data_IF_800746423875
#
_entry.id   IF_800746423875
#
_cell.length_a   1.000
_cell.length_b   1.000
_cell.length_c   1.000
_cell.angle_alpha   90.00
_cell.angle_beta   90.00
_cell.angle_gamma   90.00
#
_symmetry.space_group_name_H-M   'P 1'
#
loop_
_entity.id
_entity.type
_entity.pdbx_description
1 polymer ?
#
# COMPACT_ATOMS: atom_id res chain seq x y z
N UNK A 1 -48.45 -19.81 -28.32
CA UNK A 1 -47.65 -19.54 -27.04
C UNK A 1 -47.09 -18.55 -27.02
N UNK A 2 -47.27 -16.79 -26.24
CA UNK A 2 -46.11 -16.13 -26.11
C UNK A 2 -45.43 -16.21 -24.89
N UNK A 3 -44.15 -16.16 -24.65
CA UNK A 3 -43.54 -16.13 -23.56
C UNK A 3 -43.40 -15.23 -22.64
N UNK A 4 -43.93 -14.92 -21.15
CA UNK A 4 -43.97 -13.93 -20.70
C UNK A 4 -42.72 -13.20 -20.11
N UNK A 5 -42.61 -11.75 -20.38
CA UNK A 5 -41.07 -11.10 -20.58
C UNK A 5 -40.94 -11.23 -18.58
N UNK A 6 -40.02 -10.66 -18.18
CA UNK A 6 -39.50 -11.12 -16.80
C UNK A 6 -39.32 -8.92 -16.61
N UNK A 7 -40.43 -9.36 -15.53
CA UNK A 7 -40.36 -7.84 -14.89
C UNK A 7 -38.89 -6.70 -14.50
N UNK A 8 -38.60 -6.12 -14.40
CA UNK A 8 -37.80 -5.26 -13.98
C UNK A 8 -37.43 -5.22 -12.18
N UNK A 9 -36.27 -5.71 -11.99
CA UNK A 9 -35.53 -5.10 -10.75
C UNK A 9 -34.52 -4.38 -10.48
N UNK A 10 -34.74 -3.16 -11.02
CA UNK A 10 -33.71 -1.82 -11.04
C UNK A 10 -33.94 -1.03 -10.00
N UNK A 11 -34.14 -0.86 -8.93
CA UNK A 11 -34.78 -0.08 -7.73
C UNK A 11 -34.02 0.03 -6.46
N UNK A 12 -32.95 -1.33 -6.13
CA UNK A 12 -32.76 -0.83 -4.99
C UNK A 12 -30.79 -0.92 -4.53
N UNK A 13 -30.32 -0.98 -6.08
CA UNK A 13 -28.80 -0.67 -6.04
C UNK A 13 -28.55 0.55 -5.99
N UNK A 14 -29.26 1.54 -7.04
CA UNK A 14 -29.15 3.20 -6.98
C UNK A 14 -29.52 3.79 -5.24
N UNK A 15 -30.34 3.19 -4.44
CA UNK A 15 -30.33 3.60 -2.94
C UNK A 15 -29.32 3.34 -1.91
N UNK A 16 -28.37 2.74 -1.92
CA UNK A 16 -27.43 2.12 -1.64
C UNK A 16 -26.00 3.32 -1.74
N UNK A 17 -25.67 3.19 -2.47
CA UNK A 17 -24.81 4.23 -3.64
C UNK A 17 -25.24 5.71 -3.17
N UNK A 18 -26.64 5.78 -3.37
CA UNK A 18 -26.79 7.40 -3.05
C UNK A 18 -26.50 7.68 -1.83
N UNK A 19 -26.72 6.21 -0.69
CA UNK A 19 -26.50 6.76 1.07
C UNK A 19 -24.78 6.92 0.98
N UNK A 20 -24.18 5.90 1.01
CA UNK A 20 -22.68 6.23 1.08
C UNK A 20 -22.13 6.81 0.71
N UNK A 21 -22.73 7.96 -0.25
CA UNK A 21 -22.32 9.15 -1.05
C UNK A 21 -22.55 10.23 -0.08
N UNK A 22 -23.79 10.81 0.51
CA UNK A 22 -24.36 10.98 1.15
C UNK A 22 -24.18 11.55 2.66
N UNK A 23 -23.48 10.23 3.11
CA UNK A 23 -22.69 9.97 4.36
C UNK A 23 -21.33 10.66 3.85
N UNK A 24 -20.07 10.01 3.17
CA UNK A 24 -19.10 10.93 3.02
C UNK A 24 -19.46 12.36 2.75
N UNK A 25 -20.31 12.72 2.19
CA UNK A 25 -21.30 14.42 1.69
C UNK A 25 -21.06 15.29 3.16
N UNK A 26 -21.89 14.52 3.87
CA UNK A 26 -22.24 14.88 5.34
C UNK A 26 -21.10 15.32 6.29
N UNK A 27 -19.82 14.37 6.41
CA UNK A 27 -19.11 14.29 6.96
C UNK A 27 -17.90 15.59 6.18
N UNK A 28 -18.03 16.04 5.20
CA UNK A 28 -17.28 17.76 4.64
C UNK A 28 -18.05 18.83 5.30
N UNK A 29 -19.03 18.62 5.68
CA UNK A 29 -20.24 19.72 5.68
C UNK A 29 -20.42 20.18 7.25
N UNK A 30 -19.95 19.59 8.07
CA UNK A 30 -20.04 19.82 9.58
C UNK A 30 -18.58 21.28 9.28
N UNK A 31 -19.32 22.47 10.29
CA UNK A 31 -18.55 23.20 10.07
C UNK A 31 -17.28 23.33 11.59
N UNK A 32 -16.17 23.32 11.10
CA UNK A 32 -15.13 23.24 12.02
C UNK A 32 -15.13 24.88 12.76
N UNK A 33 -15.29 24.27 13.93
CA UNK A 33 -15.70 26.03 14.45
C UNK A 33 -14.04 26.44 14.19
N UNK A 34 -14.10 27.86 13.86
CA UNK A 34 -12.76 28.35 13.28
C UNK A 34 -12.90 29.25 14.75
N UNK A 35 -11.34 28.02 15.28
CA UNK A 35 -10.65 29.69 16.32
C UNK A 35 -10.01 30.10 15.84
N UNK A 36 -10.63 31.48 15.44
CA UNK A 36 -10.35 32.68 15.25
C UNK A 36 -8.99 33.16 16.70
N UNK A 37 -7.85 32.53 16.48
CA UNK A 37 -6.40 33.23 16.88
C UNK A 37 -6.61 34.61 16.66
N UNK A 38 -7.09 34.95 17.25
CA UNK A 38 -6.89 36.83 17.71
C UNK A 38 -5.58 36.85 18.52
N UNK A 39 -4.55 37.55 17.58
CA UNK A 39 -3.43 37.74 18.39
C UNK A 39 -2.32 36.63 18.08
N UNK A 40 -1.87 36.56 16.52
CA UNK A 40 -0.92 35.70 15.98
C UNK A 40 0.06 37.05 16.11
N UNK A 41 2.03 37.26 16.59
CA UNK A 41 2.52 38.63 16.07
C UNK A 41 2.37 37.94 14.31
N UNK A 42 2.59 39.54 13.74
CA UNK A 42 3.01 39.48 12.89
C UNK A 42 3.71 38.36 11.89
N UNK A 43 3.39 37.22 11.58
CA UNK A 43 3.81 36.17 10.93
C UNK A 43 5.40 36.67 9.83
N UNK A 44 6.54 36.48 9.93
CA UNK A 44 7.26 37.04 9.19
C UNK A 44 7.46 35.69 7.89
N UNK A 45 6.85 36.88 6.82
CA UNK A 45 7.27 35.91 5.59
C UNK A 45 8.76 35.38 5.27
N UNK A 46 9.36 35.44 5.83
CA UNK A 46 10.91 34.50 5.98
C UNK A 46 10.41 33.73 6.61
N UNK A 47 10.01 33.55 7.54
CA UNK A 47 10.00 32.19 8.33
C UNK A 47 8.92 30.98 7.60
N UNK A 48 7.98 32.04 7.17
CA UNK A 48 6.89 31.19 6.46
C UNK A 48 7.37 30.79 5.43
N UNK A 49 8.12 31.16 4.57
CA UNK A 49 8.59 30.26 3.37
C UNK A 49 10.08 29.53 3.40
N UNK A 50 10.65 29.00 4.71
CA UNK A 50 11.51 28.34 5.43
C UNK A 50 11.30 27.37 5.61
N UNK A 51 9.72 27.63 6.34
CA UNK A 51 8.73 26.46 6.71
C UNK A 51 9.41 25.13 6.19
N UNK A 52 8.97 25.07 4.61
CA UNK A 52 9.13 23.75 3.66
C UNK A 52 10.12 23.74 3.34
N UNK A 53 11.11 23.87 3.81
CA UNK A 53 12.89 24.18 3.72
C UNK A 53 13.15 22.82 5.10
N UNK A 54 12.59 23.47 5.83
CA UNK A 54 12.92 22.48 7.58
C UNK A 54 11.95 21.23 7.17
N UNK A 55 10.52 21.24 6.41
CA UNK A 55 9.86 19.96 6.74
C UNK A 55 10.54 19.08 4.98
N UNK A 56 11.52 19.40 4.54
CA UNK A 56 12.18 18.55 2.85
C UNK A 56 11.31 19.23 1.84
N UNK A 57 10.66 20.09 2.08
CA UNK A 57 9.99 20.22 0.85
C UNK A 57 10.56 21.27 0.04
N UNK A 58 11.39 21.23 -0.64
CA UNK A 58 12.67 21.63 -1.66
C UNK A 58 11.44 22.48 -2.59
N UNK A 59 10.17 22.17 -3.28
CA UNK A 59 10.11 22.71 -4.85
C UNK A 59 9.22 23.88 -4.13
N UNK A 60 8.01 23.41 -3.20
CA UNK A 60 7.43 24.66 -2.17
C UNK A 60 8.18 25.45 -1.38
N UNK A 61 9.83 25.23 -0.93
CA UNK A 61 10.31 26.17 -0.03
C UNK A 61 10.77 26.94 -1.50
N UNK A 62 11.51 26.03 -2.43
CA UNK A 62 12.04 27.10 -3.76
C UNK A 62 10.54 28.28 -4.29
N UNK A 63 9.26 27.53 -4.34
CA UNK A 63 8.31 28.71 -4.81
C UNK A 63 7.79 29.77 -4.00
N UNK A 64 7.68 29.25 -2.50
CA UNK A 64 7.58 30.24 -1.80
C UNK A 64 8.67 31.22 -1.25
N UNK A 65 9.69 31.07 -1.60
CA UNK A 65 11.26 31.85 -1.50
C UNK A 65 11.59 32.89 -3.16
N UNK A 66 10.58 32.25 -4.13
CA UNK A 66 10.49 33.13 -5.28
C UNK A 66 9.67 34.66 -4.97
N UNK A 67 8.44 33.77 -4.31
CA UNK A 67 7.44 35.04 -3.85
C UNK A 67 8.07 35.74 -3.17
N UNK A 68 8.89 35.35 -2.25
CA UNK A 68 9.39 36.16 -0.90
C UNK A 68 10.00 37.32 -1.75
N UNK A 69 10.98 37.00 -2.46
CA UNK A 69 11.85 37.61 -3.18
C UNK A 69 11.45 38.35 -4.38
N UNK A 70 10.39 38.31 -4.45
CA UNK A 70 9.76 39.53 -5.73
C UNK A 70 9.01 40.69 -4.57
N UNK A 71 8.61 39.99 -3.88
CA UNK A 71 7.59 40.61 -2.47
C UNK A 71 8.71 41.92 -2.28
N UNK A 72 10.22 41.25 -1.11
CA UNK A 72 10.82 41.97 -1.04
C UNK A 72 12.41 41.69 -1.56
N UNK A 73 12.57 42.73 -2.66
CA UNK A 73 13.64 42.64 -3.28
C UNK A 73 15.13 42.42 -2.60
N UNK A 74 14.98 43.21 -1.39
CA UNK A 74 16.42 43.73 -0.61
C UNK A 74 16.37 42.52 0.23
N UNK A 75 15.37 41.97 0.08
CA UNK A 75 15.73 40.42 1.40
C UNK A 75 17.23 39.41 1.08
N UNK A 76 18.35 40.29 1.22
CA UNK A 76 19.60 39.42 0.52
C UNK A 76 19.51 37.76 1.03
N UNK A 77 19.41 37.63 2.32
CA UNK A 77 18.92 36.20 2.85
C UNK A 77 17.84 35.31 2.46
N UNK A 78 16.63 35.69 1.60
CA UNK A 78 16.35 34.95 0.80
C UNK A 78 16.60 34.31 -0.53
N UNK A 79 17.37 35.78 -1.42
CA UNK A 79 18.32 35.62 -1.90
C UNK A 79 19.28 34.35 -2.61
N UNK A 80 19.83 33.79 -1.12
CA UNK A 80 20.86 33.24 -0.62
C UNK A 80 20.16 31.89 -0.95
N UNK A 81 19.52 31.60 -0.18
CA UNK A 81 18.63 30.73 0.35
C UNK A 81 18.28 29.58 -0.81
N UNK A 82 17.44 30.95 -1.87
CA UNK A 82 17.24 30.28 -2.85
C UNK A 82 18.34 29.99 -3.65
N UNK A 83 18.92 30.55 -4.32
CA UNK A 83 20.44 29.98 -5.15
C UNK A 83 21.16 28.42 -4.56
N UNK A 84 20.83 28.78 -2.98
CA UNK A 84 21.19 27.57 -2.24
C UNK A 84 20.95 26.33 -2.77
N UNK A 85 19.02 26.62 -2.71
CA UNK A 85 18.06 25.36 -3.06
C UNK A 85 17.94 25.54 -4.18
N UNK A 86 17.93 26.33 -4.99
CA UNK A 86 17.95 26.07 -6.37
C UNK A 86 18.90 24.53 -7.53
N UNK A 87 20.52 25.06 -6.35
CA UNK A 87 21.83 24.87 -6.40
C UNK A 87 21.11 22.93 -6.24
N UNK A 88 20.88 22.93 -4.94
CA UNK A 88 20.67 21.63 -4.26
C UNK A 88 19.42 20.70 -5.34
N UNK A 89 18.26 21.62 -5.99
CA UNK A 89 17.53 20.88 -6.39
C UNK A 89 18.47 20.40 -8.25
N UNK A 90 19.45 21.02 -8.44
CA UNK A 90 20.40 20.56 -9.81
C UNK A 90 20.11 21.48 -10.75
N UNK A 91 19.38 22.84 -10.40
CA UNK A 91 18.90 24.07 -11.35
C UNK A 91 20.32 24.74 -10.96
N UNK A 92 21.36 24.15 -11.92
CA UNK A 92 23.03 24.96 -11.80
C UNK A 92 22.51 25.96 -12.53
N UNK A 93 21.82 26.45 -13.71
CA UNK A 93 21.84 27.85 -14.47
C UNK A 93 21.06 28.96 -13.71
N UNK A 94 20.38 28.67 -12.76
CA UNK A 94 19.52 29.37 -12.21
C UNK A 94 19.89 29.68 -10.71
N UNK A 95 20.70 28.93 -10.01
CA UNK A 95 21.45 28.93 -9.06
C UNK A 95 22.57 29.96 -9.02
N UNK A 96 23.06 29.86 -10.70
CA UNK A 96 24.26 30.58 -11.01
C UNK A 96 23.76 31.83 -11.47
N UNK A 97 23.06 32.56 -11.93
CA UNK A 97 21.83 33.56 -11.46
C UNK A 97 21.82 34.38 -10.91
N UNK A 98 21.29 33.54 -9.67
CA UNK A 98 21.07 34.28 -8.59
C UNK A 98 22.27 34.66 -7.28
N UNK A 99 23.32 33.25 -7.84
CA UNK A 99 24.66 33.85 -7.04
C UNK A 99 25.07 35.21 -7.51
N UNK A 100 25.18 35.82 -8.76
CA UNK A 100 26.05 36.28 -9.48
C UNK A 100 25.01 37.73 -9.39
N UNK A 101 23.64 37.87 -9.38
CA UNK A 101 22.84 38.88 -8.71
C UNK A 101 23.24 39.06 -7.23
N UNK A 102 23.16 38.43 -5.99
CA UNK A 102 23.80 38.39 -5.09
C UNK A 102 25.40 39.31 -4.93
N UNK A 103 26.17 38.68 -5.79
CA UNK A 103 27.08 39.28 -5.60
C UNK A 103 27.22 40.96 -6.66
N UNK A 104 26.44 41.39 -7.18
CA UNK A 104 26.61 42.35 -7.55
C UNK A 104 25.34 42.93 -6.94
N UNK A 105 24.33 42.82 -6.28
CA UNK A 105 23.40 43.83 -5.97
C UNK A 105 23.92 44.16 -4.20
N UNK A 106 24.13 43.29 -3.71
CA UNK A 106 24.14 43.41 -2.48
C UNK A 106 25.73 42.99 -1.20
N UNK A 107 26.56 43.21 -2.56
CA UNK A 107 28.32 43.08 -2.14
C UNK A 107 28.29 42.67 -0.92
N UNK A 108 27.85 41.11 -0.71
CA UNK A 108 28.41 40.41 0.88
C UNK A 108 29.29 40.31 1.23
N UNK A 109 29.45 40.72 2.34
CA UNK A 109 30.08 40.02 3.50
C UNK A 109 31.48 38.69 2.48
N UNK A 110 32.91 38.81 3.27
CA UNK A 110 33.84 37.94 2.72
C UNK A 110 33.01 36.38 2.90
N UNK A 111 32.35 35.83 4.28
CA UNK A 111 31.76 35.10 4.07
C UNK A 111 31.03 34.37 3.95
N UNK A 112 29.64 35.30 3.51
CA UNK A 112 28.64 35.07 2.21
C UNK A 112 29.60 34.22 0.66
N UNK A 113 30.24 35.25 0.22
CA UNK A 113 31.74 35.13 -0.75
C UNK A 113 32.10 33.92 -0.98
N UNK A 114 32.45 33.09 0.39
CA UNK A 114 33.07 32.04 0.88
C UNK A 114 32.07 30.76 0.69
N UNK A 115 30.89 30.77 0.99
CA UNK A 115 29.63 29.92 1.02
C UNK A 115 29.58 29.76 -0.44
N UNK A 116 29.14 30.91 -1.52
CA UNK A 116 28.84 31.06 -2.80
C UNK A 116 29.79 30.43 -3.43
N UNK A 117 31.21 30.29 -3.56
CA UNK A 117 32.44 30.04 -3.88
C UNK A 117 32.20 28.26 -3.77
N UNK A 118 32.35 28.22 -2.20
CA UNK A 118 31.94 26.70 -1.94
C UNK A 118 30.76 26.00 -2.52
N UNK A 119 29.72 26.40 -3.24
CA UNK A 119 28.33 25.85 -3.60
C UNK A 119 29.23 25.68 -5.28
N UNK A 120 29.70 27.17 -5.95
CA UNK A 120 30.34 26.49 -7.29
C UNK A 120 31.42 25.74 -7.96
N UNK A 121 32.20 25.64 -6.37
CA UNK A 121 33.20 24.43 -5.91
C UNK A 121 32.41 22.98 -6.15
N UNK A 122 31.51 22.61 -5.43
CA UNK A 122 31.03 21.65 -5.32
C UNK A 122 29.69 21.05 -6.30
N UNK A 123 29.76 22.45 -7.47
CA UNK A 123 28.24 21.97 -8.09
C UNK A 123 27.27 21.83 -7.68
N UNK A 124 26.26 22.18 -8.61
CA UNK A 124 24.96 22.07 -8.14
C UNK A 124 24.32 21.01 -9.37
N UNK A 125 24.29 20.04 -8.29
CA UNK A 125 24.02 18.56 -8.50
C UNK A 125 22.95 17.99 -7.49
N UNK A 126 21.69 17.36 -8.31
CA UNK A 126 20.73 17.05 -7.51
C UNK A 126 20.85 15.83 -7.12
N UNK A 127 20.34 15.96 -5.42
CA UNK A 127 21.06 14.36 -5.17
C UNK A 127 20.57 12.71 -6.10
N UNK A 128 21.64 12.38 -5.74
CA UNK A 128 21.59 11.06 -6.64
C UNK A 128 20.49 10.59 -6.22
N UNK A 129 19.17 9.75 -6.91
CA UNK A 129 18.37 8.65 -6.66
C UNK A 129 18.35 7.52 -5.34
N UNK A 130 18.28 7.59 -4.19
CA UNK A 130 18.38 6.47 -3.28
C UNK A 130 18.17 5.21 -3.88
N UNK A 131 18.21 4.13 -3.82
CA UNK A 131 17.81 2.94 -4.17
C UNK A 131 18.23 1.89 -3.31
N UNK A 132 17.19 1.19 -3.18
CA UNK A 132 17.53 -0.29 -1.52
C UNK A 132 16.77 -1.18 -2.15
N UNK A 133 17.48 -2.06 -2.14
CA UNK A 133 16.51 -3.38 -2.04
C UNK A 133 16.71 -5.13 -1.25
N UNK A 134 16.49 -5.99 -1.21
CA UNK A 134 15.76 -7.17 -0.82
C UNK A 134 16.17 -8.44 -1.23
N UNK A 135 16.71 -9.56 -1.31
CA UNK A 135 16.78 -10.54 -1.89
C UNK A 135 16.71 -11.70 -0.60
N UNK A 136 15.60 -12.29 -1.04
CA UNK A 136 15.18 -13.60 0.11
C UNK A 136 15.63 -14.80 -0.68
N UNK A 137 16.02 -16.05 -0.16
CA UNK A 137 15.64 -17.59 -0.79
C UNK A 137 15.25 -18.19 0.77
N UNK A 138 14.34 -18.89 0.30
CA UNK A 138 14.13 -19.72 1.82
C UNK A 138 13.67 -21.50 1.05
N UNK A 139 13.77 -22.47 1.97
CA UNK A 139 12.99 -23.31 1.85
C UNK A 139 12.14 -23.69 3.12
N UNK A 140 11.02 -24.14 2.40
CA UNK A 140 9.80 -24.42 3.39
C UNK A 140 9.03 -25.64 3.09
N UNK A 141 7.72 -25.76 4.05
CA UNK A 141 6.93 -26.84 3.11
C UNK A 141 5.39 -26.23 3.80
N UNK A 142 4.48 -26.56 2.95
CA UNK A 142 3.27 -25.71 3.28
C UNK A 142 2.22 -27.43 3.60
N UNK A 143 1.55 -27.61 4.41
CA UNK A 143 0.42 -28.49 4.63
C UNK A 143 -0.95 -28.55 3.90
N UNK A 144 -1.29 -27.11 2.87
CA UNK A 144 -2.20 -27.25 2.05
C UNK A 144 -1.85 -26.11 0.99
N UNK A 145 -1.12 -26.97 0.12
CA UNK A 145 -0.71 -26.22 -1.08
C UNK A 145 -1.81 -25.72 -2.14
N UNK A 146 -3.26 -26.76 -2.43
CA UNK A 146 -4.22 -26.76 -3.12
C UNK A 146 -5.28 -25.75 -2.60
N UNK A 147 -5.07 -25.30 -1.42
CA UNK A 147 -6.04 -24.84 -0.48
C UNK A 147 -7.31 -25.91 -0.25
N UNK A 148 -7.36 -27.33 -0.60
CA UNK A 148 -8.02 -27.93 -0.57
C UNK A 148 -8.97 -27.98 0.72
N UNK A 149 -10.38 -28.33 0.18
CA UNK A 149 -11.47 -28.25 1.44
C UNK A 149 -11.32 -29.08 2.70
N UNK A 150 -11.29 -28.43 3.69
CA UNK A 150 -10.75 -29.13 5.15
C UNK A 150 -12.27 -30.13 5.58
N UNK A 151 -13.14 -30.17 4.62
CA UNK A 151 -14.37 -31.47 4.95
C UNK A 151 -14.58 -32.01 3.81
N UNK A 152 -14.17 -32.96 3.14
CA UNK A 152 -14.64 -33.48 2.01
C UNK A 152 -15.77 -33.77 2.01
N UNK A 153 -16.84 -33.78 2.78
CA UNK A 153 -18.27 -33.80 2.09
C UNK A 153 -18.69 -32.59 2.29
N UNK A 154 -19.39 -32.46 1.09
CA UNK A 154 -20.60 -31.47 0.79
C UNK A 154 -22.16 -31.51 0.52
N UNK A 155 -22.46 -30.78 0.41
CA UNK A 155 -24.38 -31.02 -0.01
C UNK A 155 -24.86 -29.68 -1.26
N UNK A 156 -25.14 -30.44 -2.16
CA UNK A 156 -25.88 -29.86 -3.45
C UNK A 156 -27.06 -29.93 -3.35
N UNK A 157 -28.57 -29.20 -4.26
CA UNK A 157 -29.43 -29.59 -4.05
C UNK A 157 -30.41 -28.46 -3.19
N UNK A 158 -31.81 -29.09 -3.49
CA UNK A 158 -32.37 -27.42 -2.53
C UNK A 158 -33.94 -28.75 -2.36
N UNK A 159 -33.84 -27.89 -0.83
CA UNK A 159 -35.30 -28.86 -0.29
C UNK A 159 -35.25 -30.52 0.06
N UNK A 160 -36.53 -31.35 -0.99
CA UNK A 160 -36.29 -32.54 -0.85
C UNK A 160 -35.44 -33.24 -1.89
N UNK A 161 -34.72 -32.55 -2.55
CA UNK A 161 -33.25 -33.04 -3.76
C UNK A 161 -32.24 -32.86 -2.92
N UNK A 162 -31.77 -32.92 -1.95
CA UNK A 162 -30.25 -32.52 -1.14
C UNK A 162 -29.64 -33.97 -1.62
N UNK A 163 -28.39 -33.47 -2.31
CA UNK A 163 -27.44 -34.88 -2.41
C UNK A 163 -26.19 -34.66 -1.67
N UNK A 164 -25.77 -35.42 -1.12
CA UNK A 164 -24.49 -35.16 -0.56
C UNK A 164 -23.19 -36.26 -1.01
N UNK A 165 -22.23 -35.17 -1.76
CA UNK A 165 -21.29 -35.72 -2.25
C UNK A 165 -20.41 -35.79 -1.45
N UNK A 166 -19.15 -36.79 -1.83
CA UNK A 166 -17.35 -36.48 -1.41
C UNK A 166 -16.50 -36.25 -2.52
N UNK A 167 -15.38 -35.15 -1.93
CA UNK A 167 -14.54 -34.38 -2.43
C UNK A 167 -13.78 -35.56 -3.35
N UNK A 168 -13.01 -35.59 -4.46
CA UNK A 168 -12.23 -36.46 -4.47
C UNK A 168 -11.02 -36.05 -3.78
N UNK A 169 -9.97 -37.03 -3.34
CA UNK A 169 -8.62 -36.56 -2.55
C UNK A 169 -7.94 -35.40 -3.25
N UNK A 170 -7.86 -35.12 -4.77
CA UNK A 170 -7.48 -33.97 -5.39
C UNK A 170 -7.78 -32.48 -5.04
N UNK A 171 -9.07 -32.21 -4.19
CA UNK A 171 -9.45 -31.14 -3.74
C UNK A 171 -9.82 -31.37 -2.32
N UNK A 172 -8.98 -32.14 -2.18
CA UNK A 172 -8.37 -32.05 -0.05
C UNK A 172 -7.60 -31.70 0.15
N UNK A 173 -6.51 -31.07 1.06
CA UNK A 173 -5.45 -30.82 1.38
C UNK A 173 -3.82 -31.45 1.09
N UNK A 174 -3.55 -31.00 0.30
CA UNK A 174 -1.85 -31.24 -0.27
C UNK A 174 -1.00 -30.93 0.55
N UNK A 175 -0.24 -32.04 0.96
CA UNK A 175 1.35 -30.90 1.48
C UNK A 175 2.62 -31.41 0.60
N UNK A 176 3.47 -30.06 0.59
CA UNK A 176 4.30 -30.68 -0.41
C UNK A 176 5.38 -29.38 0.06
N UNK A 177 6.92 -29.76 -0.15
CA UNK A 177 7.88 -28.52 0.02
C UNK A 177 8.09 -27.48 -0.72
N UNK A 178 8.68 -26.35 -0.51
CA UNK A 178 8.82 -25.04 -1.72
C UNK A 178 10.02 -24.94 -1.54
N UNK A 179 10.74 -24.00 -2.65
CA UNK A 179 12.10 -23.19 -2.60
C UNK A 179 11.01 -22.00 -2.85
N UNK A 180 11.37 -20.98 -2.51
CA UNK A 180 10.79 -19.61 -2.54
C UNK A 180 11.69 -18.81 -2.48
N UNK A 181 11.63 -17.61 -3.74
CA UNK A 181 12.51 -16.11 -4.33
C UNK A 181 11.94 -15.13 -3.92
N UNK A 182 12.05 -14.31 -3.40
CA UNK A 182 11.77 -12.88 -3.40
C UNK A 182 12.56 -11.96 -3.55
N UNK A 183 12.66 -10.87 -4.29
CA UNK A 183 12.94 -9.73 -5.18
C UNK A 183 12.74 -8.76 -4.57
N UNK A 184 12.39 -7.61 -3.83
CA UNK A 184 12.12 -6.43 -3.50
C UNK A 184 13.22 -5.32 -3.90
N UNK A 185 12.77 -4.18 -4.44
CA UNK A 185 13.37 -3.07 -4.85
C UNK A 185 12.53 -1.51 -4.84
N UNK A 186 13.27 -0.80 -4.48
CA UNK A 186 12.22 0.91 -4.28
C UNK A 186 13.63 1.77 -4.52
N UNK A 187 13.46 2.69 -5.37
CA UNK A 187 13.77 4.31 -5.64
C UNK A 187 12.98 5.12 -5.40
N UNK A 188 14.28 5.76 -4.70
CA UNK A 188 13.31 7.06 -4.11
C UNK A 188 13.86 8.17 -4.72
N UNK A 189 13.42 9.13 -5.67
CA UNK A 189 13.91 10.54 -6.17
C UNK A 189 13.51 12.06 -5.12
N UNK A 190 14.18 13.02 -5.77
CA UNK A 190 14.33 14.10 -4.48
C UNK A 190 12.65 14.80 -4.52
N UNK A 191 12.14 14.73 -5.68
CA UNK A 191 11.02 15.38 -6.06
C UNK A 191 9.91 14.68 -5.46
N UNK A 192 9.92 13.44 -4.35
CA UNK A 192 8.73 12.96 -3.29
C UNK A 192 8.53 11.87 -4.72
N UNK A 193 8.38 11.30 -5.70
CA UNK A 193 8.31 10.29 -6.28
C UNK A 193 9.08 9.00 -5.65
N UNK A 194 8.30 8.15 -5.70
CA UNK A 194 9.66 6.66 -5.37
C UNK A 194 8.87 5.62 -6.43
N UNK A 195 9.51 4.75 -6.85
CA UNK A 195 9.26 3.82 -7.62
C UNK A 195 9.58 2.18 -6.65
N UNK A 196 9.04 1.20 -7.15
CA UNK A 196 9.16 0.35 -6.69
C UNK A 196 9.14 -0.98 -7.69
N UNK A 197 9.24 -2.28 -7.76
CA UNK A 197 9.55 -3.34 -7.87
C UNK A 197 9.29 -4.75 -7.10
N UNK A 198 8.39 -5.83 -7.23
CA UNK A 198 8.58 -6.81 -6.34
C UNK A 198 8.32 -8.13 -7.69
N UNK A 199 9.30 -9.35 -7.05
CA UNK A 199 9.60 -10.16 -7.88
C UNK A 199 9.10 -11.14 -6.68
N UNK A 200 8.08 -12.34 -6.85
CA UNK A 200 8.42 -13.68 -5.97
C UNK A 200 8.11 -14.71 -6.93
N UNK A 201 8.89 -15.73 -6.63
CA UNK A 201 8.74 -17.10 -7.11
C UNK A 201 8.76 -18.28 -6.25
N UNK A 202 8.04 -19.11 -6.40
CA UNK A 202 8.15 -20.15 -5.80
C UNK A 202 7.53 -21.60 -6.26
N UNK A 203 8.13 -22.62 -5.81
CA UNK A 203 8.90 -23.88 -6.62
C UNK A 203 8.19 -25.19 -5.84
N UNK A 204 7.51 -26.15 -5.79
CA UNK A 204 7.12 -26.89 -5.21
C UNK A 204 8.13 -27.93 -5.69
N UNK A 205 8.01 -29.45 -4.75
CA UNK A 205 8.78 -30.00 -5.01
C UNK A 205 8.40 -31.15 -5.78
N UNK A 206 6.78 -31.55 -5.75
CA UNK A 206 6.01 -32.40 -6.16
C UNK A 206 4.98 -32.06 -7.33
N UNK A 207 4.33 -30.71 -6.38
CA UNK A 207 3.23 -30.58 -6.59
C UNK A 207 3.49 -28.93 -7.77
N UNK A 208 4.07 -29.32 -9.18
CA UNK A 208 4.80 -28.11 -9.99
C UNK A 208 3.38 -27.12 -10.21
N UNK A 209 2.01 -27.69 -10.67
CA UNK A 209 1.16 -27.37 -11.25
C UNK A 209 0.61 -25.55 -10.47
N UNK A 210 0.98 -25.79 -8.80
CA UNK A 210 0.95 -24.68 -7.87
C UNK A 210 2.32 -23.89 -7.60
N UNK A 211 3.10 -24.34 -8.57
CA UNK A 211 4.25 -23.23 -8.86
C UNK A 211 3.90 -22.15 -9.57
N UNK A 212 4.39 -21.06 -8.84
CA UNK A 212 3.69 -19.80 -8.86
C UNK A 212 4.71 -18.42 -9.21
N UNK A 213 4.77 -17.49 -9.84
CA UNK A 213 5.70 -16.57 -10.19
C UNK A 213 4.59 -15.30 -10.23
N UNK A 214 4.91 -14.01 -9.28
CA UNK A 214 4.25 -12.50 -9.19
C UNK A 214 5.32 -11.69 -9.20
N UNK A 215 4.99 -10.79 -9.93
CA UNK A 215 5.85 -9.46 -10.28
C UNK A 215 4.37 -8.48 -10.34
N UNK A 216 4.89 -7.39 -9.27
CA UNK A 216 4.26 -6.23 -9.64
C UNK A 216 5.67 -4.91 -9.38
N UNK A 217 4.94 -3.97 -10.05
CA UNK A 217 5.46 -2.49 -10.13
C UNK A 217 4.78 -1.48 -9.97
N UNK A 218 5.23 -0.65 -9.46
CA UNK A 218 3.97 0.66 -8.89
C UNK A 218 5.45 1.73 -8.78
N UNK A 219 4.46 2.92 -8.20
CA UNK A 219 4.88 4.13 -8.31
C UNK A 219 3.95 5.07 -7.72
N UNK A 220 4.79 5.53 -6.67
CA UNK A 220 3.53 6.94 -5.82
C UNK A 220 4.50 8.26 -5.64
N UNK A 221 3.58 9.28 -5.57
CA UNK A 221 4.04 10.33 -5.17
C UNK A 221 3.53 11.04 -4.21
N UNK A 222 4.56 11.75 -3.25
CA UNK A 222 4.13 11.39 -1.90
C UNK A 222 4.75 13.06 -1.73
N UNK A 223 3.82 14.39 -1.49
CA UNK A 223 3.26 15.39 -0.89
C UNK A 223 3.18 16.37 0.05
N UNK A 224 3.62 16.73 0.57
CA UNK A 224 3.40 17.87 2.04
C UNK A 224 2.98 18.96 1.99
N UNK A 225 1.63 19.36 2.38
CA UNK A 225 1.35 20.67 2.36
C UNK A 225 0.77 20.86 4.01
N UNK A 226 1.04 22.23 4.13
CA UNK A 226 0.23 22.75 5.67
C UNK A 226 0.10 21.74 6.53
N UNK A 227 0.85 21.11 6.42
CA UNK A 227 1.11 19.80 7.71
C UNK A 227 0.34 18.23 7.40
N UNK A 228 -0.30 18.19 6.19
CA UNK A 228 -0.70 17.07 5.67
C UNK A 228 0.18 16.32 4.77
N UNK A 229 -0.01 15.13 5.27
CA UNK A 229 1.19 14.12 4.48
C UNK A 229 -0.18 13.18 3.41
N UNK A 230 0.00 13.44 1.93
CA UNK A 230 -0.42 12.54 0.71
C UNK A 230 0.32 12.05 0.34
N UNK A 231 -0.47 10.73 0.22
CA UNK A 231 0.85 9.98 -1.31
C UNK A 231 -0.30 9.41 -2.54
N UNK A 232 0.06 9.34 -3.68
CA UNK A 232 -1.14 9.30 -4.98
C UNK A 232 0.25 8.16 -5.56
N UNK A 233 -0.58 6.65 -5.91
CA UNK A 233 0.04 5.65 -6.50
C UNK A 233 -0.38 4.97 -6.97
N UNK A 234 0.43 3.90 -7.81
CA UNK A 234 -0.17 3.35 -9.33
C UNK A 234 0.39 2.37 -9.04
N UNK A 235 -0.29 0.68 -9.27
CA UNK A 235 0.70 -0.29 -9.65
C UNK A 235 0.24 -0.93 -10.63
N UNK A 236 1.17 -1.93 -11.10
CA UNK A 236 0.47 -3.12 -12.28
C UNK A 236 1.24 -4.29 -11.12
N UNK A 237 0.62 -5.22 -11.74
CA UNK A 237 0.67 -6.70 -11.73
C UNK A 237 0.30 -7.64 -12.26
N UNK A 238 1.57 -9.27 -12.34
CA UNK A 238 0.80 -10.17 -13.15
C UNK A 238 1.51 -11.68 -12.19
N UNK A 239 0.59 -12.33 -12.31
CA UNK A 239 0.61 -13.74 -11.77
C UNK A 239 0.68 -14.90 -12.28
N UNK A 240 1.29 -15.38 -12.21
CA UNK A 240 1.61 -16.86 -13.04
C UNK A 240 1.29 -17.98 -12.21
N UNK A 241 0.27 -18.96 -12.95
CA UNK A 241 0.41 -20.70 -11.49
C UNK A 241 0.33 -21.80 -12.29
N UNK A 242 1.51 -22.21 -12.24
CA UNK A 242 1.92 -23.76 -13.21
C UNK A 242 2.33 -23.11 -14.46
N UNK A 243 3.09 -22.27 -14.60
CA UNK A 243 3.51 -21.50 -15.74
C UNK A 243 2.34 -20.81 -16.91
N UNK A 244 1.31 -20.83 -16.24
CA UNK A 244 0.11 -20.40 -17.21
C UNK A 244 -0.18 -18.59 -16.71
N UNK A 245 -0.69 -17.49 -17.42
CA UNK A 245 -1.24 -16.09 -16.78
C UNK A 245 -2.42 -16.66 -16.11
N UNK A 246 -2.43 -16.29 -14.72
CA UNK A 246 -3.09 -16.12 -14.01
C UNK A 246 -4.01 -15.61 -13.26
N UNK A 247 -3.46 -14.32 -12.74
CA UNK A 247 -3.92 -13.50 -12.79
C UNK A 247 -3.29 -12.01 -13.43
N UNK A 248 -4.18 -10.87 -13.21
CA UNK A 248 -3.00 -9.58 -13.65
C UNK A 248 -4.48 -8.41 -13.12
N UNK A 249 -3.50 -7.31 -12.37
CA UNK A 249 -4.34 -6.50 -12.05
C UNK A 249 -3.31 -5.06 -12.23
N UNK A 250 -4.46 -3.96 -12.31
CA UNK A 250 -3.82 -2.27 -12.33
C UNK A 250 -4.91 -1.85 -11.15
N UNK A 251 -3.82 -1.18 -10.14
CA UNK A 251 -4.55 -0.39 -8.99
C UNK A 251 -3.78 0.99 -8.84
N UNK A 252 -5.07 2.07 -8.40
CA UNK A 252 -4.65 3.16 -7.90
C UNK A 252 -5.32 3.55 -6.33
N UNK A 253 -4.30 4.31 -5.43
CA UNK A 253 -4.29 4.38 -4.18
C UNK A 253 -3.94 5.86 -3.95
N UNK A 254 -4.40 6.48 -2.75
CA UNK A 254 -4.49 7.63 -2.34
C UNK A 254 -4.54 6.97 -0.77
N UNK A 255 -3.38 7.75 -0.22
CA UNK A 255 -3.28 8.02 1.03
C UNK A 255 -2.93 9.17 1.49
N UNK A 256 -3.82 9.77 2.92
CA UNK A 256 -4.17 10.86 3.49
C UNK A 256 -3.38 10.50 4.45
N UNK A 257 -2.78 11.17 5.51
CA UNK A 257 -2.15 11.89 6.79
C UNK A 257 -2.56 13.25 7.03
N UNK A 258 -3.73 13.12 7.95
CA UNK A 258 -3.79 14.80 8.44
C UNK A 258 -3.00 15.53 9.79
N UNK A 259 -2.71 16.21 10.06
CA UNK A 259 -2.20 17.29 11.02
C UNK A 259 -2.76 16.91 12.39
N UNK A 260 -2.75 15.56 12.46
CA UNK A 260 -4.25 15.97 13.96
C UNK A 260 -2.89 15.73 15.15
N UNK A 261 -3.12 16.20 16.49
CA UNK A 261 -2.54 16.30 17.54
C UNK A 261 -2.66 15.61 18.56
N UNK A 262 -1.86 14.11 17.85
CA UNK A 262 -1.89 12.81 18.62
C UNK A 262 -0.74 13.12 19.72
N UNK A 263 -0.85 12.30 20.63
CA UNK A 263 0.43 11.88 21.47
C UNK A 263 1.45 11.76 20.55
N UNK A 264 2.79 11.78 20.85
CA UNK A 264 4.01 10.77 20.33
C UNK A 264 3.96 9.82 20.04
N UNK A 265 4.40 10.22 18.66
CA UNK A 265 4.63 8.35 18.13
C UNK A 265 3.18 7.70 17.43
N UNK A 266 2.24 8.79 17.61
CA UNK A 266 0.43 7.63 16.77
C UNK A 266 0.54 8.78 15.48
N UNK A 267 -0.06 7.83 14.65
CA UNK A 267 -0.52 9.01 13.60
C UNK A 267 -1.37 7.78 13.46
N UNK A 268 -2.41 9.08 12.57
CA UNK A 268 -3.58 8.37 11.82
C UNK A 268 -3.96 8.77 10.36
N UNK A 269 -4.18 7.61 9.73
CA UNK A 269 -4.06 8.15 8.15
C UNK A 269 -5.47 7.50 7.70
N UNK A 270 -5.44 8.07 6.55
CA UNK A 270 -6.80 7.63 5.61
C UNK A 270 -6.23 6.85 4.73
N UNK A 271 -6.69 5.90 3.87
CA UNK A 271 -6.07 5.03 2.63
C UNK A 271 -7.10 4.87 1.99
N UNK A 272 -7.23 5.24 0.75
CA UNK A 272 -8.73 4.63 -0.37
C UNK A 272 -8.01 3.98 -1.49
N UNK A 273 -8.61 3.50 -2.34
CA UNK A 273 -8.05 3.02 -3.42
C UNK A 273 -9.03 1.69 -4.46
N UNK A 274 -8.80 1.85 -6.33
CA UNK A 274 -9.44 1.28 -6.86
C UNK A 274 -8.44 -0.19 -7.35
N UNK A 275 -8.73 -1.50 -7.40
CA UNK A 275 -7.95 -2.11 -7.97
C UNK A 275 -8.86 -3.23 -8.97
N UNK A 276 -8.47 -3.04 -10.54
CA UNK A 276 -8.79 -3.70 -11.41
C UNK A 276 -8.07 -5.09 -11.62
N UNK A 277 -9.04 -6.34 -11.24
CA UNK A 277 -8.41 -7.66 -11.65
C UNK A 277 -8.69 -8.56 -12.60
N UNK A 278 -8.34 -9.20 -13.62
CA UNK A 278 -7.97 -9.86 -14.47
C UNK A 278 -8.00 -11.16 -14.87
N UNK A 279 -8.47 -11.73 -14.69
CA UNK A 279 -8.37 -13.86 -14.97
C UNK A 279 -8.39 -14.05 -16.50
N UNK A 280 -7.12 -13.92 -16.99
CA UNK A 280 -7.57 -14.30 -18.48
C UNK A 280 -8.14 -15.99 -19.09
N UNK A 281 -7.56 -16.67 -18.00
CA UNK A 281 -8.28 -17.99 -18.36
C UNK A 281 -9.89 -18.18 -17.94
N UNK A 282 -10.39 -17.30 -16.91
CA UNK A 282 -11.35 -17.27 -16.09
C UNK A 282 -12.10 -15.69 -15.99
N UNK A 283 -12.21 -15.40 -16.59
CA UNK A 283 -12.84 -13.81 -17.31
C UNK A 283 -14.31 -13.79 -16.28
N UNK A 284 -14.74 -14.67 -15.87
CA UNK A 284 -15.99 -14.80 -14.61
C UNK A 284 -15.73 -14.16 -13.34
N UNK A 285 -14.53 -14.45 -13.13
CA UNK A 285 -13.91 -13.71 -11.99
C UNK A 285 -13.05 -12.35 -12.26
N UNK A 286 -13.25 -11.41 -13.34
CA UNK A 286 -12.96 -10.18 -13.40
C UNK A 286 -13.72 -9.24 -12.79
N UNK A 287 -13.04 -8.53 -11.96
CA UNK A 287 -13.40 -7.32 -11.09
C UNK A 287 -13.04 -6.11 -10.76
N UNK A 288 -13.54 -5.38 -10.04
CA UNK A 288 -13.33 -3.88 -9.75
C UNK A 288 -13.33 -3.67 -7.88
N UNK A 289 -12.56 -3.79 -7.31
CA UNK A 289 -12.27 -3.63 -5.97
C UNK A 289 -12.42 -2.05 -5.69
N UNK A 290 -13.11 -1.40 -4.93
CA UNK A 290 -13.20 0.00 -4.25
C UNK A 290 -13.06 -0.51 -2.84
N UNK A 291 -11.91 0.12 -2.26
CA UNK A 291 -11.55 -0.03 -0.98
C UNK A 291 -11.53 1.39 -0.05
N UNK A 292 -11.77 1.69 1.61
CA UNK A 292 -11.45 2.63 2.33
C UNK A 292 -10.87 1.96 3.67
N UNK A 293 -9.82 2.67 4.00
CA UNK A 293 -9.31 2.45 5.46
C UNK A 293 -9.27 3.20 6.41
N UNK A 294 -9.24 3.26 7.50
CA UNK A 294 -8.55 3.67 8.60
C UNK A 294 -7.15 2.97 8.89
N UNK A 295 -6.11 3.93 9.13
CA UNK A 295 -4.84 3.33 9.63
C UNK A 295 -4.18 3.94 11.04
N UNK A 296 -3.91 3.53 11.80
CA UNK A 296 -3.17 4.02 13.02
C UNK A 296 -1.86 3.27 13.12
N UNK A 297 -1.32 4.25 13.11
CA UNK A 297 0.44 3.96 13.42
C UNK A 297 0.99 3.95 14.91
N UNK A 298 1.32 3.30 15.22
CA UNK A 298 2.52 3.86 16.46
C UNK A 298 4.29 3.63 16.29
N UNK A 299 5.06 4.25 16.18
CA UNK A 299 6.61 4.18 16.32
C UNK A 299 6.81 4.72 17.23
N UNK A 300 7.57 4.02 18.46
CA UNK A 300 8.83 4.61 19.41
C UNK A 300 9.95 4.04 19.54
N UNK A 301 10.98 4.64 19.64
CA UNK A 301 12.35 3.23 19.73
C UNK A 301 12.10 2.22 18.64
N UNK A 302 12.65 0.86 18.91
CA UNK A 302 12.38 -0.11 18.43
C UNK A 302 11.28 -0.54 17.61
N UNK A 303 9.94 0.03 18.95
CA UNK A 303 8.46 -0.67 18.44
C UNK A 303 8.14 0.40 17.23
N UNK A 304 7.77 -0.60 16.46
CA UNK A 304 6.33 -0.22 15.48
C UNK A 304 5.56 -0.93 15.41
N UNK A 305 3.86 -0.04 15.68
CA UNK A 305 2.75 -0.90 15.60
C UNK A 305 1.92 -0.42 14.73
N UNK A 306 0.95 -0.84 14.01
CA UNK A 306 -0.02 -0.77 12.94
C UNK A 306 -1.04 -1.30 13.08
N UNK A 307 -2.32 -0.45 13.27
CA UNK A 307 -3.83 -1.50 12.94
C UNK A 307 -3.99 -0.93 11.75
N UNK A 308 -4.97 -1.25 10.81
CA UNK A 308 -5.74 -0.46 10.06
C UNK A 308 -7.69 -1.58 10.21
N UNK A 309 -8.37 -0.94 10.10
CA UNK A 309 -10.08 -1.33 9.43
C UNK A 309 -10.50 -0.52 8.93
N UNK A 310 -11.31 -1.21 7.31
CA UNK A 310 -11.89 -0.41 6.71
C UNK A 310 -12.99 -1.61 6.23
N UNK A 311 -13.69 -1.22 4.52
CA UNK A 311 -14.25 -1.94 4.05
C UNK A 311 -14.31 -1.70 2.53
N UNK A 312 -14.59 -2.45 1.57
CA UNK A 312 -14.59 -2.81 0.60
C UNK A 312 -15.78 -2.98 -0.65
N UNK A 313 -15.69 -2.49 -1.67
CA UNK A 313 -17.09 -3.53 -2.75
C UNK A 313 -16.45 -3.73 -3.50
N UNK A 314 -16.78 -5.03 -4.02
CA UNK A 314 -15.99 -5.83 -4.75
C UNK A 314 -17.26 -6.06 -6.51
N UNK A 315 -16.88 -5.02 -7.29
CA UNK A 315 -17.89 -5.61 -8.49
C UNK A 315 -17.41 -6.27 -9.48
N UNK A 316 -17.94 -7.46 -9.95
CA UNK A 316 -17.30 -8.60 -10.68
C UNK A 316 -18.12 -8.06 -11.79
N UNK A 317 -17.69 -8.69 -13.05
CA UNK A 317 -18.99 -8.76 -14.24
C UNK A 317 -19.99 -9.89 -14.14
N UNK A 318 -20.79 -9.67 -14.80
CA UNK A 318 -21.73 -10.03 -14.73
C UNK A 318 -22.16 -11.94 -14.63
N UNK A 319 -21.05 -12.29 -14.91
CA UNK A 319 -20.89 -13.75 -14.96
C UNK A 319 -20.29 -14.59 -13.66
N UNK A 320 -20.20 -13.69 -12.47
CA UNK A 320 -19.61 -14.52 -11.41
C UNK A 320 -20.63 -14.95 -10.59
N UNK A 321 -20.24 -15.90 -10.06
CA UNK A 321 -20.85 -16.54 -9.10
C UNK A 321 -21.39 -15.59 -7.96
N UNK A 322 -22.37 -16.09 -7.33
CA UNK A 322 -23.05 -15.03 -6.33
C UNK A 322 -23.25 -13.45 -6.53
N UNK A 323 -22.55 -13.20 -7.31
CA UNK A 323 -22.50 -11.18 -8.42
C UNK A 323 -21.83 -11.14 -6.98
N UNK A 324 -21.82 -9.46 -7.01
CA UNK A 324 -21.04 -8.64 -6.20
C UNK A 324 -21.27 -8.68 -4.99
N UNK A 325 -20.04 -8.66 -4.19
CA UNK A 325 -19.80 -8.66 -2.97
C UNK A 325 -18.75 -7.51 -2.17
N UNK A 326 -19.31 -7.39 -0.84
CA UNK A 326 -18.70 -6.52 0.45
C UNK A 326 -18.09 -7.00 1.37
N UNK A 327 -17.49 -6.09 1.79
CA UNK A 327 -16.53 -7.25 3.58
C UNK A 327 -16.36 -6.08 4.27
N UNK A 328 -15.79 -6.24 4.66
CA UNK A 328 -14.47 -5.82 6.00
C UNK A 328 -13.11 -6.08 6.27
N UNK A 329 -12.58 -5.13 6.15
CA UNK A 329 -10.57 -5.23 6.11
C UNK A 329 -10.29 -5.12 7.47
N UNK A 330 -9.47 -5.75 8.53
CA UNK A 330 -8.72 -5.46 9.75
C UNK A 330 -7.44 -6.03 9.60
N UNK A 331 -6.53 -5.59 10.34
CA UNK A 331 -5.28 -5.60 10.33
C UNK A 331 -4.23 -5.36 11.50
N UNK A 332 -3.62 -6.27 12.34
CA UNK A 332 -2.36 -5.70 12.96
C UNK A 332 -1.34 -5.86 12.30
N UNK A 333 -0.08 -5.20 12.52
CA UNK A 333 1.01 -5.53 12.74
C UNK A 333 2.32 -4.96 13.34
N UNK A 334 3.27 -5.56 14.09
CA UNK A 334 4.12 -5.41 14.68
C UNK A 334 5.41 -5.44 14.67
N UNK A 335 6.32 -4.92 15.08
CA UNK A 335 7.81 -5.03 14.73
C UNK A 335 8.43 -3.97 16.22
N UNK A 336 9.28 -5.11 16.83
CA UNK A 336 10.60 -5.06 17.57
C UNK A 336 12.09 -5.49 17.81
N UNK A 337 12.56 -4.97 18.55
CA UNK A 337 13.82 -5.41 18.65
C UNK A 337 13.69 -6.97 19.50
N UNK A 338 14.52 -7.84 19.34
CA UNK A 338 13.72 -8.79 21.14
C UNK A 338 15.14 -8.70 21.64
N UNK A 339 16.17 -8.17 21.56
CA UNK A 339 18.14 -8.27 22.15
C UNK A 339 18.86 -8.67 21.21
N UNK A 340 19.68 -8.72 21.30
CA UNK A 340 21.13 -8.99 20.27
C UNK A 340 20.78 -8.68 18.79
N UNK A 341 20.27 -7.88 18.45
CA UNK A 341 20.52 -7.47 17.17
C UNK A 341 18.84 -8.10 16.27
N UNK A 342 18.49 -9.22 17.26
CA UNK A 342 16.99 -10.53 16.36
C UNK A 342 15.65 -8.92 16.22
N UNK A 343 15.31 -9.21 15.10
CA UNK A 343 13.81 -8.76 14.91
C UNK A 343 12.78 -9.68 14.81
N UNK A 344 11.73 -9.22 15.80
CA UNK A 344 10.31 -9.96 15.74
C UNK A 344 9.14 -9.20 14.89
N UNK A 345 8.49 -9.71 13.83
CA UNK A 345 7.55 -9.32 13.17
C UNK A 345 6.46 -10.39 13.33
N UNK A 346 5.04 -9.82 14.01
CA UNK A 346 4.02 -10.39 14.06
C UNK A 346 2.80 -9.70 12.86
N UNK A 347 2.26 -10.40 12.09
CA UNK A 347 1.52 -10.11 11.17
C UNK A 347 -0.40 -10.81 11.65
N UNK A 348 -1.37 -10.23 11.86
CA UNK A 348 -2.31 -10.64 11.77
C UNK A 348 -3.52 -9.96 10.49
N UNK A 349 -4.14 -10.36 9.27
CA UNK A 349 -5.40 -10.17 8.77
C UNK A 349 -6.01 -10.67 8.96
N UNK A 350 -7.77 -9.98 8.68
CA UNK A 350 -8.97 -10.34 8.75
C UNK A 350 -9.70 -10.24 7.30
N UNK A 351 -10.04 -10.98 6.48
CA UNK A 351 -10.85 -10.17 5.71
C UNK A 351 -12.31 -11.25 5.43
N UNK A 352 -13.85 -10.40 5.75
CA UNK A 352 -14.49 -10.62 5.54
C UNK A 352 -15.45 -10.56 3.90
N UNK A 353 -16.18 -11.43 3.70
CA UNK A 353 -16.74 -11.04 2.32
C UNK A 353 -18.30 -11.50 2.05
N UNK A 354 -18.75 -10.82 1.81
CA UNK A 354 -20.38 -11.83 1.20
C UNK A 354 -21.28 -11.48 -0.01
N UNK A 355 -21.25 -12.03 -0.33
CA UNK A 355 -22.03 -11.95 -2.02
C UNK A 355 -23.11 -11.67 -2.00
N UNK A 356 -23.81 -11.18 -3.42
CA UNK A 356 -24.79 -10.37 -3.14
C UNK A 356 -26.07 -11.21 -3.45
N UNK A 357 -25.90 -12.03 -4.10
CA UNK A 357 -26.73 -13.45 -4.70
C UNK A 357 -26.42 -15.01 -4.44
N UNK A 358 -27.43 -16.13 -4.37
CA UNK A 358 -26.77 -17.28 -4.64
C UNK A 358 -26.15 -17.69 -5.32
N UNK A 359 -24.90 -18.39 -4.35
CA UNK A 359 -23.45 -18.99 -5.42
C UNK A 359 -23.82 -19.45 -6.23
N UNK A 360 -25.23 -20.57 -6.62
CA UNK A 360 -24.98 -21.57 -7.90
C UNK A 360 -26.61 -21.53 -7.95
N UNK A 361 -27.31 -20.84 -8.30
CA UNK A 361 -29.06 -21.29 -8.55
C UNK A 361 -29.16 -22.61 -8.56
N UNK A 362 -30.14 -23.10 -7.75
CA UNK A 362 -30.71 -24.61 -8.30
C UNK A 362 -29.81 -25.79 -7.82
N UNK A 363 -28.22 -24.80 -7.04
CA UNK A 363 -26.85 -26.06 -7.34
C UNK A 363 -26.41 -26.04 -5.55
N UNK A 364 -26.31 -24.57 -5.15
CA UNK A 364 -26.18 -24.00 -4.10
C UNK A 364 -26.92 -22.23 -3.89
N UNK A 365 -27.96 -22.19 -3.23
CA UNK A 365 -28.83 -21.61 -3.18
C UNK A 365 -28.86 -20.62 -1.82
N UNK A 366 -27.19 -20.84 -1.64
CA UNK A 366 -27.23 -19.63 -0.47
C UNK A 366 -26.11 -18.85 -1.20
N UNK A 367 -26.39 -17.37 -0.33
CA UNK A 367 -25.21 -16.47 -1.12
C UNK A 367 -24.02 -17.35 -0.10
N UNK A 368 -23.17 -16.62 -0.96
CA UNK A 368 -21.58 -16.86 0.08
C UNK A 368 -21.10 -16.10 0.73
N UNK A 369 -20.59 -16.65 2.24
CA UNK A 369 -20.07 -16.00 3.12
C UNK A 369 -18.67 -16.25 3.51
N UNK A 370 -17.47 -15.57 3.68
CA UNK A 370 -16.06 -16.00 3.35
C UNK A 370 -15.58 -14.80 5.02
N UNK A 371 -14.84 -15.95 5.50
CA UNK A 371 -14.20 -14.94 6.77
C UNK A 371 -13.07 -15.63 6.54
N UNK A 372 -11.72 -15.14 5.85
CA UNK A 372 -10.45 -15.41 6.01
C UNK A 372 -9.87 -14.35 7.41
N UNK A 373 -8.52 -15.16 7.83
CA UNK A 373 -7.63 -15.19 8.71
C UNK A 373 -6.50 -15.37 8.05
N UNK A 374 -5.20 -14.45 8.61
CA UNK A 374 -3.86 -14.92 7.77
C UNK A 374 -3.16 -14.68 9.63
N UNK A 375 -2.38 -15.46 9.90
CA UNK A 375 -1.65 -15.05 10.80
C UNK A 375 0.13 -15.45 10.11
N UNK A 376 1.11 -14.50 10.50
CA UNK A 376 2.17 -14.46 9.76
C UNK A 376 3.03 -14.01 11.00
N UNK A 377 4.10 -14.96 11.50
CA UNK A 377 5.16 -14.64 12.53
C UNK A 377 6.80 -14.87 11.98
N UNK A 378 7.21 -13.91 11.87
CA UNK A 378 8.64 -13.60 11.61
C UNK A 378 9.60 -13.25 12.64
N UNK A 379 10.83 -13.98 12.97
CA UNK A 379 12.11 -13.75 13.59
C UNK A 379 13.38 -13.42 12.56
N UNK A 380 14.33 -12.60 12.64
CA UNK A 380 15.21 -12.47 11.67
C UNK A 380 16.55 -12.10 12.99
N UNK A 381 17.13 -12.82 12.19
CA UNK A 381 18.33 -12.74 12.83
C UNK A 381 19.77 -12.40 11.74
N UNK A 382 20.34 -11.04 12.31
CA UNK A 382 21.27 -9.91 11.59
C UNK A 382 22.64 -11.01 11.57
N UNK A 383 23.36 -11.21 10.58
CA UNK A 383 24.75 -12.00 10.32
C UNK A 383 25.58 -10.81 10.30
N UNK A 384 25.18 -9.95 9.04
CA UNK A 384 25.94 -8.25 9.40
C UNK A 384 24.95 -7.41 8.99
N UNK A 385 25.57 -6.13 8.59
CA UNK A 385 25.12 -5.42 8.14
C UNK A 385 23.67 -5.19 7.28
N UNK A 386 24.57 -6.13 5.57
CA UNK A 386 23.74 -6.54 5.05
C UNK A 386 23.12 -7.74 4.87
N UNK A 387 23.42 -8.70 5.88
CA UNK A 387 23.22 -10.23 5.67
C UNK A 387 22.44 -10.64 6.74
N UNK A 388 21.42 -11.48 6.77
CA UNK A 388 20.65 -12.33 7.82
C UNK A 388 20.13 -13.45 7.28
N UNK A 389 19.48 -14.24 8.23
CA UNK A 389 18.74 -15.47 8.56
C UNK A 389 17.32 -14.82 9.05
N UNK A 390 16.42 -15.90 8.41
CA UNK A 390 15.03 -15.68 8.94
C UNK A 390 14.36 -16.72 8.90
N UNK A 391 13.12 -16.98 10.04
CA UNK A 391 12.20 -18.15 10.38
C UNK A 391 10.97 -17.16 10.61
N UNK A 392 10.31 -17.89 9.36
CA UNK A 392 8.84 -17.65 9.24
C UNK A 392 8.01 -18.74 9.61
N UNK A 393 6.70 -18.62 9.82
CA UNK A 393 5.43 -19.15 10.09
C UNK A 393 4.48 -18.37 10.20
N UNK A 394 3.27 -19.18 8.97
CA UNK A 394 2.40 -18.43 8.44
C UNK A 394 0.74 -19.60 8.22
N UNK A 395 -0.03 -18.91 8.71
CA UNK A 395 -1.38 -19.86 8.91
C UNK A 395 -2.62 -18.92 8.49
N UNK A 396 -2.95 -19.74 7.60
CA UNK A 396 -4.19 -19.15 6.74
C UNK A 396 -5.39 -19.99 7.25
N UNK A 397 -6.53 -19.17 7.41
CA UNK A 397 -7.86 -19.99 7.51
C UNK A 397 -8.78 -19.36 7.51
N UNK A 398 -9.57 -19.85 6.49
CA UNK A 398 -10.98 -19.45 5.61
C UNK A 398 -11.74 -20.53 5.91
N UNK A 399 -12.96 -19.52 6.84
CA UNK A 399 -14.22 -19.98 6.97
C UNK A 399 -15.37 -19.48 5.48
N UNK A 400 -16.13 -20.49 5.88
CA UNK A 400 -17.17 -20.45 4.92
C UNK A 400 -18.48 -20.94 5.70
N UNK A 401 -19.63 -20.20 4.73
CA UNK A 401 -20.77 -21.35 4.74
C UNK A 401 -20.85 -22.22 3.81
N UNK A 402 -20.37 -22.21 2.93
CA UNK A 402 -19.96 -23.40 1.63
C UNK A 402 -18.81 -24.15 2.11
N UNK A 403 -19.24 -25.27 2.61
CA UNK A 403 -17.90 -26.21 2.81
C UNK A 403 -17.36 -26.33 2.61
N UNK A 404 -17.36 -26.70 0.98
CA UNK A 404 -16.49 -26.55 -0.40
C UNK A 404 -15.13 -25.71 -0.58
N UNK A 405 -15.17 -24.55 0.10
CA UNK A 405 -14.10 -23.20 -0.10
C UNK A 405 -13.78 -23.05 1.51
N UNK A 406 -14.18 -23.86 1.93
CA UNK A 406 -13.50 -23.66 3.66
C UNK A 406 -12.17 -24.55 3.77
N UNK A 407 -11.33 -23.72 3.93
CA UNK A 407 -9.64 -24.25 4.09
C UNK A 407 -8.89 -23.87 5.16
N UNK A 408 -7.64 -24.39 5.86
CA UNK A 408 -6.89 -24.53 6.34
C UNK A 408 -5.56 -24.59 5.79
N UNK A 409 -4.51 -23.77 6.02
CA UNK A 409 -3.07 -23.92 5.40
C UNK A 409 -2.43 -23.50 6.30
N UNK A 410 -1.22 -23.66 6.78
CA UNK A 410 0.19 -23.94 7.59
C UNK A 410 1.56 -24.03 7.10
N UNK A 411 1.97 -22.71 6.64
CA UNK A 411 3.31 -23.04 6.31
C UNK A 411 4.93 -22.41 6.71
N UNK A 412 5.67 -22.91 6.91
CA UNK A 412 6.82 -22.63 7.72
C UNK A 412 7.96 -22.85 6.88
N UNK A 413 9.34 -21.51 7.16
CA UNK A 413 9.98 -21.81 5.77
C UNK A 413 11.35 -21.19 6.69
N UNK A 414 12.41 -21.32 6.53
CA UNK A 414 13.89 -20.78 6.89
C UNK A 414 14.55 -20.09 5.78
N UNK A 415 15.20 -19.44 5.90
CA UNK A 415 16.00 -18.65 4.42
C UNK A 415 16.71 -17.78 5.06
N UNK A 416 17.75 -17.46 4.03
CA UNK A 416 18.70 -16.04 4.20
C UNK A 416 17.88 -14.72 3.08
N UNK A 417 18.53 -13.80 3.89
CA UNK A 417 18.00 -12.44 3.26
C UNK A 417 19.78 -11.54 3.35
N UNK A 418 19.78 -10.39 1.85
CA UNK A 418 20.39 -9.65 1.74
C UNK A 418 19.75 -8.07 1.71
N UNK A 419 20.11 -7.63 2.37
CA UNK A 419 19.75 -5.83 2.18
C UNK A 419 20.82 -5.37 0.83
N UNK A 420 20.48 -4.76 0.11
CA UNK A 420 21.46 -3.80 -0.73
C UNK A 420 21.35 -2.53 -0.68
N UNK A 421 21.72 -1.45 -0.61
CA UNK A 421 21.52 -0.08 -1.81
C UNK A 421 22.46 0.77 -1.46
N UNK A 422 22.13 1.97 -1.87
CA UNK A 422 22.56 2.90 -1.48
C UNK A 422 21.81 4.69 -0.91
#
# INVERSE_FOLDING_TARGET
MRAPHPAGYTANTRRIICWATLWLGLLMLLPFPAWANTDAPAANPYLEAMQPLIEGRFEEASEALHRLVAQEPEHAGAWLDLAILQCRLGNAEEAEILFQAIEVRFDPPPGIREIIALQRAKGCQAPAPRWEGRLRLSRGSDDNVNQGASNPNFTIGQGSNLLSLVLSPEFTPQRDRFNNLSLEGSVSGVNGWQGYAQLQARRYDHLSRYNSVSTSVGAERVRRFAGWDTRLGGSLGLTQLGGKDYQRYASLNAWITPPLPLPAGWQLSGLTGVSHVVYPSRSYFDSSLWEARGVLTYQQGPIWLQGSGGYGVDIGNGARAGGDRHGLFASLSARAALGGGVLGELGWLYQSWAGARSYSPGLIDVARRQHTQLLRAMVSLPLSKEHGLFLEYRMVRNRENISLFAYQSRSVQLGWQWQFGR
#
